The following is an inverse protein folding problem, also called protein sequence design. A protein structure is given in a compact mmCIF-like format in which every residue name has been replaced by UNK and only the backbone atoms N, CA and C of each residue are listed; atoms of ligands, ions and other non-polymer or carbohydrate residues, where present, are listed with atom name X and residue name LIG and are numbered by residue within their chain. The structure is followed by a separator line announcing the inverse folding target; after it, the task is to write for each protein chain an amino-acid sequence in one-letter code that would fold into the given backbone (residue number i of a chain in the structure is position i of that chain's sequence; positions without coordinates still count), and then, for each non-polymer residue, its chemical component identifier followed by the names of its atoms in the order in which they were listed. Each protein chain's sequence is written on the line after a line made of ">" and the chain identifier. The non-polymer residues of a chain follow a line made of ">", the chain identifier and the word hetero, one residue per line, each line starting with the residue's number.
data_IF_594635335651
#
_entry.id   IF_594635335651
#
_cell.length_a   1.000
_cell.length_b   1.000
_cell.length_c   1.000
_cell.angle_alpha   90.00
_cell.angle_beta   90.00
_cell.angle_gamma   90.00
#
_symmetry.space_group_name_H-M   'P 1'
#
loop_
_entity.id
_entity.type
_entity.pdbx_description
1 polymer ?
#
# COMPACT_ATOMS: atom_id res chain seq x y z
N UNK A 1 4.90 12.81 -21.10
CA UNK A 1 5.68 14.15 -20.95
C UNK A 1 6.79 14.01 -22.55
N UNK A 2 7.19 13.07 -23.01
CA UNK A 2 7.81 13.17 -24.25
C UNK A 2 7.06 13.16 -25.20
N UNK A 3 5.96 12.82 -25.13
CA UNK A 3 4.68 12.73 -26.01
C UNK A 3 4.25 14.33 -26.77
N UNK A 4 3.85 14.97 -25.71
CA UNK A 4 3.44 16.35 -25.80
C UNK A 4 4.48 17.09 -25.64
N UNK A 5 5.74 17.15 -26.09
CA UNK A 5 7.09 18.03 -26.17
C UNK A 5 7.24 17.63 -28.02
N UNK A 6 6.71 16.36 -28.46
CA UNK A 6 7.01 16.16 -29.92
C UNK A 6 5.49 16.04 -30.75
N UNK A 7 4.84 16.65 -30.13
CA UNK A 7 3.10 17.03 -30.98
C UNK A 7 2.54 17.88 -30.14
N UNK A 8 2.25 18.60 -30.80
CA UNK A 8 1.68 20.01 -30.74
C UNK A 8 0.06 19.10 -30.32
N UNK A 9 -0.74 19.07 -29.09
CA UNK A 9 -2.21 18.64 -29.16
C UNK A 9 -3.20 19.44 -29.83
N UNK A 10 -3.26 19.66 -31.15
CA UNK A 10 -3.62 20.96 -31.64
C UNK A 10 -5.36 20.39 -32.09
N UNK A 11 -6.27 20.64 -31.95
CA UNK A 11 -7.85 19.92 -32.12
C UNK A 11 -8.07 18.78 -31.07
N UNK A 12 -7.96 18.95 -30.13
CA UNK A 12 -8.27 17.82 -29.14
C UNK A 12 -10.06 18.43 -28.95
N UNK A 13 -10.90 17.13 -28.66
CA UNK A 13 -12.35 17.97 -28.35
C UNK A 13 -12.28 18.49 -26.88
N UNK A 14 -11.64 18.35 -26.16
CA UNK A 14 -11.33 19.09 -24.87
C UNK A 14 -10.11 19.52 -24.51
N UNK A 15 -10.26 20.61 -23.21
CA UNK A 15 -9.21 21.24 -22.99
C UNK A 15 -8.33 20.44 -22.91
N UNK A 16 -6.35 20.95 -22.78
CA UNK A 16 -5.74 20.33 -22.43
C UNK A 16 -5.27 21.13 -21.53
N UNK A 17 -4.93 20.51 -20.45
CA UNK A 17 -4.40 21.39 -19.08
C UNK A 17 -2.57 20.50 -18.92
N UNK A 18 -1.76 20.83 -19.03
CA UNK A 18 0.19 20.56 -19.16
C UNK A 18 0.10 20.44 -17.26
N UNK A 19 0.46 19.44 -16.62
CA UNK A 19 0.63 18.93 -15.60
C UNK A 19 2.56 18.67 -15.41
N UNK A 20 3.30 19.23 -14.63
CA UNK A 20 4.31 18.52 -14.68
C UNK A 20 4.65 17.78 -13.64
N UNK A 21 5.41 16.61 -13.68
CA UNK A 21 5.33 16.00 -13.11
C UNK A 21 4.19 14.96 -12.14
N UNK A 22 3.43 14.64 -13.67
CA UNK A 22 1.85 14.02 -12.88
C UNK A 22 1.34 13.05 -12.55
N UNK A 23 2.77 11.86 -12.55
CA UNK A 23 2.55 11.03 -11.72
C UNK A 23 3.19 10.99 -10.24
N UNK A 24 3.30 12.48 -9.31
CA UNK A 24 3.48 12.31 -8.23
C UNK A 24 2.20 12.93 -7.60
N UNK A 25 1.42 13.29 -8.85
CA UNK A 25 -0.09 13.29 -8.62
C UNK A 25 -0.96 12.37 -8.81
N UNK A 26 -1.34 11.52 -9.36
CA UNK A 26 -1.85 10.78 -10.48
C UNK A 26 -2.93 9.77 -9.73
N UNK A 27 -2.58 9.41 -8.36
CA UNK A 27 -3.33 8.72 -7.77
C UNK A 27 -4.26 9.54 -6.62
N UNK A 28 -3.94 10.50 -6.36
CA UNK A 28 -4.41 11.65 -5.78
C UNK A 28 -5.95 12.35 -6.69
N UNK A 29 -5.40 12.88 -7.81
CA UNK A 29 -6.00 13.04 -8.95
C UNK A 29 -7.66 11.99 -9.88
N UNK A 30 -6.99 10.71 -9.61
CA UNK A 30 -7.72 9.86 -9.41
C UNK A 30 -9.04 9.75 -8.55
N UNK A 31 -8.15 9.62 -7.34
CA UNK A 31 -9.12 9.29 -6.03
C UNK A 31 -10.28 10.34 -5.93
N UNK A 32 -9.78 11.99 -5.88
CA UNK A 32 -10.25 13.19 -5.78
C UNK A 32 -11.90 13.23 -7.21
N UNK A 33 -11.03 12.42 -8.44
CA UNK A 33 -12.00 12.28 -9.36
C UNK A 33 -13.50 11.50 -9.31
N UNK A 34 -12.88 10.31 -9.08
CA UNK A 34 -14.12 8.99 -8.55
C UNK A 34 -14.97 9.36 -7.20
N UNK A 35 -14.24 10.24 -6.45
CA UNK A 35 -15.36 10.88 -5.18
C UNK A 35 -16.09 11.64 -5.74
N UNK A 36 -15.48 12.52 -6.20
CA UNK A 36 -16.56 13.85 -7.38
C UNK A 36 -17.54 13.45 -8.17
N UNK A 37 -17.22 11.90 -8.70
CA UNK A 37 -18.36 11.07 -9.35
C UNK A 37 -19.66 10.79 -8.80
N UNK A 38 -18.58 9.86 -7.66
CA UNK A 38 -19.55 8.98 -7.01
C UNK A 38 -18.98 9.13 -5.49
N UNK A 39 -19.41 10.10 -4.16
CA UNK A 39 -19.13 9.94 -2.92
C UNK A 39 -19.36 8.57 -2.18
N UNK A 40 -18.40 7.81 -1.87
CA UNK A 40 -18.34 6.93 -1.20
C UNK A 40 -17.57 7.12 0.31
N UNK A 41 -17.56 6.00 1.24
CA UNK A 41 -16.91 5.88 2.57
C UNK A 41 -16.18 4.91 2.00
N UNK A 42 -14.51 5.36 2.17
CA UNK A 42 -13.80 4.43 1.61
C UNK A 42 -12.86 3.53 2.43
N UNK A 43 -12.63 2.00 2.82
CA UNK A 43 -12.26 1.19 3.56
C UNK A 43 -11.49 1.56 4.29
N UNK A 44 -11.15 1.78 5.70
CA UNK A 44 -9.77 1.31 6.22
C UNK A 44 -8.92 0.86 5.69
N UNK A 45 -7.90 1.15 5.27
CA UNK A 45 -6.13 0.83 4.41
C UNK A 45 -5.52 -0.22 5.87
N UNK A 46 -5.19 -1.64 5.97
CA UNK A 46 -3.84 -2.28 6.34
C UNK A 46 -3.34 -2.49 4.67
N UNK A 47 -1.80 -2.11 5.22
CA UNK A 47 -0.90 -2.30 3.99
C UNK A 47 0.02 -3.21 4.58
N UNK A 48 0.53 -4.22 3.95
CA UNK A 48 1.33 -5.20 3.86
C UNK A 48 2.99 -5.00 3.04
N UNK A 49 3.78 -5.00 3.62
CA UNK A 49 4.93 -5.11 3.04
C UNK A 49 5.92 -5.79 3.20
N UNK A 50 7.25 -6.43 2.70
CA UNK A 50 8.21 -7.48 3.26
C UNK A 50 8.26 -8.66 2.11
N UNK A 51 9.54 -8.91 2.01
CA UNK A 51 9.55 -9.91 0.80
C UNK A 51 8.84 -11.10 0.76
N UNK A 52 8.62 -11.83 2.10
CA UNK A 52 7.59 -12.96 2.09
C UNK A 52 6.81 -12.73 2.80
N UNK A 53 5.68 -12.97 2.87
CA UNK A 53 4.25 -13.14 3.88
C UNK A 53 3.11 -12.56 3.99
N UNK A 54 3.81 -11.24 2.67
CA UNK A 54 2.48 -10.19 2.71
C UNK A 54 0.94 -11.13 2.06
N UNK A 55 0.92 -12.02 1.05
CA UNK A 55 -0.26 -12.58 0.70
C UNK A 55 -0.98 -13.09 2.42
N UNK A 56 -0.08 -13.72 3.04
CA UNK A 56 -1.19 -14.76 4.31
C UNK A 56 -1.54 -13.92 5.37
N UNK A 57 -0.60 -12.65 5.53
CA UNK A 57 -0.58 -11.61 6.39
C UNK A 57 -2.17 -11.26 5.80
N UNK A 58 -1.67 -10.55 4.72
CA UNK A 58 -3.55 -9.56 4.08
C UNK A 58 -4.41 -10.32 4.41
N UNK A 59 -4.02 -11.58 3.82
CA UNK A 59 -5.41 -12.75 4.22
C UNK A 59 -6.05 -13.06 5.91
N UNK A 60 -4.75 -13.42 6.62
CA UNK A 60 -5.31 -13.23 8.09
C UNK A 60 -5.90 -11.86 8.15
N UNK A 61 -5.23 -10.82 8.09
CA UNK A 61 -5.81 -9.69 8.45
C UNK A 61 -7.47 -9.44 8.21
N UNK A 62 -7.54 -10.00 6.92
CA UNK A 62 -8.76 -9.78 6.00
C UNK A 62 -10.16 -11.34 7.19
N UNK A 63 -9.36 -12.23 7.46
CA UNK A 63 -10.00 -12.94 8.32
C UNK A 63 -10.43 -12.57 9.59
N UNK A 64 -9.60 -12.46 9.71
CA UNK A 64 -9.64 -11.80 11.23
C UNK A 64 -11.39 -10.76 11.72
N UNK A 65 -10.81 -9.54 10.54
CA UNK A 65 -12.10 -8.97 10.49
C UNK A 65 -13.13 -9.09 10.34
N UNK A 66 -13.16 -9.91 9.38
CA UNK A 66 -14.53 -10.75 9.33
C UNK A 66 -14.82 -11.62 10.60
N UNK A 67 -14.11 -12.40 11.67
CA UNK A 67 -14.39 -13.07 12.33
C UNK A 67 -14.76 -11.67 13.55
N UNK A 68 -14.05 -10.55 13.24
CA UNK A 68 -14.88 -9.68 14.35
C UNK A 68 -15.87 -9.15 14.04
N UNK A 69 -17.09 -9.73 12.73
CA UNK A 69 -18.13 -9.25 12.49
C UNK A 69 -18.28 -7.77 11.46
N UNK A 70 -16.98 -7.61 11.17
CA UNK A 70 -16.77 -6.57 10.07
C UNK A 70 -16.37 -6.88 8.56
N UNK A 71 -16.96 -6.20 7.52
CA UNK A 71 -16.77 -6.93 6.24
C UNK A 71 -15.47 -6.49 5.70
N UNK A 72 -14.51 -7.37 5.05
CA UNK A 72 -13.29 -7.30 4.58
C UNK A 72 -13.30 -7.69 2.85
N UNK A 73 -11.82 -7.12 2.35
CA UNK A 73 -11.95 -7.71 1.04
C UNK A 73 -9.79 -7.34 1.28
N UNK A 74 -9.26 -7.77 -0.03
CA UNK A 74 -8.15 -8.09 -0.20
C UNK A 74 -7.48 -7.59 -1.33
N UNK A 75 -6.36 -6.94 -1.65
CA UNK A 75 -5.86 -6.81 -2.76
C UNK A 75 -4.45 -7.04 -2.78
N UNK A 76 -3.88 -7.94 -3.59
CA UNK A 76 -2.31 -8.76 -3.84
C UNK A 76 -2.61 -9.50 -4.78
N UNK A 77 -1.50 -10.58 -4.40
CA UNK A 77 -1.10 -11.56 -5.60
C UNK A 77 -2.02 -12.96 -5.72
N UNK A 78 -2.89 -12.70 -4.29
CA UNK A 78 -3.94 -13.94 -4.81
C UNK A 78 -4.89 -13.52 -5.43
N UNK A 79 -5.05 -12.62 -5.81
CA UNK A 79 -6.46 -11.86 -6.16
C UNK A 79 -6.77 -10.81 -5.59
N UNK A 80 -7.68 -9.92 -5.94
CA UNK A 80 -8.42 -8.91 -5.50
C UNK A 80 -10.13 -8.98 -5.47
N UNK A 81 -10.82 -8.50 -4.15
CA UNK A 81 -11.97 -8.63 -3.99
C UNK A 81 -12.28 -9.21 -2.91
N UNK A 82 -13.46 -9.38 -1.91
CA UNK A 82 -14.17 -10.40 -0.89
C UNK A 82 -13.70 -11.82 -0.90
N UNK A 83 -12.92 -12.24 0.29
CA UNK A 83 -12.33 -13.26 0.54
C UNK A 83 -13.08 -14.95 -0.33
N UNK A 84 -14.40 -15.10 -0.11
CA UNK A 84 -14.94 -15.28 -0.75
C UNK A 84 -15.63 -15.45 -2.74
N UNK A 85 -14.69 -14.52 -3.28
CA UNK A 85 -14.76 -13.93 -4.22
C UNK A 85 -14.07 -13.33 -4.89
N UNK A 86 -12.85 -13.87 -4.98
CA UNK A 86 -11.20 -13.09 -5.04
C UNK A 86 -11.10 -13.44 -7.04
N UNK A 87 -10.74 -12.40 -7.47
CA UNK A 87 -10.77 -11.84 -8.90
C UNK A 87 -9.29 -12.01 -9.09
N UNK A 88 -8.79 -13.20 -10.10
CA UNK A 88 -7.44 -13.10 -9.96
C UNK A 88 -6.22 -11.70 -10.84
N UNK A 89 -5.43 -11.49 -10.45
CA UNK A 89 -4.99 -10.05 -10.13
C UNK A 89 -3.52 -10.29 -11.09
N UNK A 90 -3.18 -9.77 -12.57
CA UNK A 90 -2.38 -10.17 -13.45
C UNK A 90 -0.94 -9.03 -12.38
N UNK A 91 -1.22 -8.65 -11.12
CA UNK A 91 -0.11 -8.21 -10.50
C UNK A 91 -0.44 -7.88 -8.73
N UNK A 92 0.87 -8.00 -8.17
CA UNK A 92 0.80 -8.35 -6.42
C UNK A 92 0.41 -6.76 -6.22
N UNK A 93 0.68 -5.35 -6.50
CA UNK A 93 0.31 -4.57 -6.79
C UNK A 93 -0.45 -3.75 -7.87
N UNK A 94 -1.88 -3.38 -8.09
CA UNK A 94 -1.87 -2.72 -9.40
C UNK A 94 -1.40 -1.15 -10.31
N UNK A 95 -1.56 -0.62 -10.59
CA UNK A 95 -1.32 0.57 -11.08
C UNK A 95 -2.19 1.74 -10.57
N UNK A 96 -1.36 2.63 -10.47
CA UNK A 96 -2.63 3.27 -9.88
C UNK A 96 -4.12 3.70 -9.86
N UNK A 97 -4.06 3.83 -11.05
CA UNK A 97 -5.47 3.57 -11.65
C UNK A 97 -6.22 2.77 -11.21
N UNK A 98 -5.99 1.78 -11.57
CA UNK A 98 -6.88 -0.05 -10.63
C UNK A 98 -6.91 0.08 -9.20
N UNK A 99 -5.80 0.39 -8.48
CA UNK A 99 -5.80 0.56 -7.15
C UNK A 99 -7.02 1.44 -6.87
N UNK A 100 -7.14 2.75 -7.14
CA UNK A 100 -7.87 3.72 -6.99
C UNK A 100 -9.50 3.45 -7.07
N UNK A 101 -9.39 2.62 -8.34
CA UNK A 101 -10.89 2.14 -8.77
C UNK A 101 -11.22 1.04 -8.54
N UNK A 102 -10.73 0.16 -7.67
CA UNK A 102 -11.06 -1.11 -6.51
C UNK A 102 -11.46 -0.42 -5.66
N UNK A 103 -10.59 0.62 -4.33
CA UNK A 103 -11.04 1.14 -3.49
C UNK A 103 -12.28 1.97 -3.27
N UNK A 104 -11.94 2.55 -4.55
CA UNK A 104 -13.70 3.14 -5.16
C UNK A 104 -14.78 1.75 -5.14
N UNK A 105 -14.35 1.14 -5.59
CA UNK A 105 -15.70 -0.40 -5.49
C UNK A 105 -16.15 -0.82 -4.18
N UNK A 106 -15.00 -0.90 -3.38
CA UNK A 106 -15.11 -1.49 -1.94
C UNK A 106 -15.65 -0.60 -1.07
N UNK A 107 -15.31 0.54 -1.28
CA UNK A 107 -16.61 1.60 -0.71
C UNK A 107 -18.01 1.65 -1.14
N UNK A 108 -18.36 1.43 -2.72
CA UNK A 108 -19.13 1.12 -2.70
C UNK A 108 -20.21 0.14 -2.41
N UNK A 109 -19.14 -0.87 -2.02
CA UNK A 109 -19.92 -1.97 -1.19
C UNK A 109 -19.70 -2.46 -0.09
N UNK A 110 -19.60 -1.26 0.65
CA UNK A 110 -19.10 -0.91 2.08
C UNK A 110 -18.65 -1.83 2.69
N UNK A 111 -17.18 -1.99 2.19
CA UNK A 111 -16.29 -2.74 2.53
C UNK A 111 -15.80 -1.89 3.97
N UNK A 112 -15.51 -2.32 5.11
CA UNK A 112 -14.98 -1.61 6.37
C UNK A 112 -13.79 -1.91 6.27
N UNK A 113 -12.72 -2.66 5.74
CA UNK A 113 -11.31 -2.98 5.88
C UNK A 113 -10.84 -3.68 4.74
N UNK A 114 -9.86 -2.98 4.17
CA UNK A 114 -8.87 -3.74 2.77
C UNK A 114 -7.83 -3.89 3.83
N UNK A 115 -7.42 -4.80 2.94
CA UNK A 115 -6.30 -5.60 3.09
C UNK A 115 -5.26 -5.47 2.02
N UNK A 116 -4.43 -5.08 2.01
CA UNK A 116 -3.52 -4.77 0.31
C UNK A 116 -1.90 -4.89 0.13
N UNK A 117 -1.59 -5.96 -0.13
CA UNK A 117 -0.04 -6.09 -0.33
C UNK A 117 0.62 -5.05 -0.98
N UNK A 118 1.48 -4.26 -0.43
CA UNK A 118 2.41 -3.14 -0.67
C UNK A 118 4.00 -3.34 -1.45
N UNK A 119 3.78 -4.08 -2.68
CA UNK A 119 5.43 -4.49 -3.01
C UNK A 119 6.18 -3.63 -3.55
N UNK A 120 7.80 -3.89 -3.26
CA UNK A 120 8.60 -2.47 -3.32
C UNK A 120 8.75 -1.71 -4.57
N UNK A 121 8.23 -2.73 -6.18
CA UNK A 121 7.80 -1.84 -7.20
C UNK A 121 6.95 -1.10 -6.97
N UNK A 122 5.49 -1.57 -6.09
CA UNK A 122 4.14 -0.63 -6.41
C UNK A 122 4.76 1.05 -5.32
N UNK A 123 5.64 0.65 -4.35
CA UNK A 123 5.80 1.65 -3.18
C UNK A 123 6.80 3.08 -4.06
N UNK A 124 7.95 2.25 -4.91
CA UNK A 124 8.72 2.91 -5.64
C UNK A 124 8.03 3.60 -6.78
N UNK A 125 7.07 3.16 -7.50
CA UNK A 125 6.57 3.83 -8.69
C UNK A 125 5.63 4.20 -7.94
N UNK A 126 4.93 4.97 -7.08
CA UNK A 126 3.89 5.36 -6.69
C UNK A 126 2.21 5.03 -6.35
N UNK A 127 2.45 3.79 -7.31
CA UNK A 127 1.10 2.89 -7.48
C UNK A 127 -0.22 2.91 -6.27
N UNK A 128 0.30 3.61 -5.10
CA UNK A 128 -0.46 3.36 -4.01
C UNK A 128 -0.60 5.01 -3.68
N UNK A 129 -0.30 5.82 -4.71
CA UNK A 129 -0.46 7.36 -4.12
C UNK A 129 -1.66 7.76 -3.85
N UNK A 130 -2.11 8.65 -3.11
CA UNK A 130 -3.44 8.82 -2.59
C UNK A 130 -4.54 8.02 -1.77
N UNK A 131 -3.87 6.55 -1.61
CA UNK A 131 -4.40 5.83 -1.05
C UNK A 131 -4.75 6.22 0.66
N UNK A 132 -5.36 5.69 1.18
CA UNK A 132 -5.51 6.52 2.67
C UNK A 132 -5.37 5.18 3.78
N UNK A 133 -4.21 4.88 3.33
CA UNK A 133 -3.51 3.95 4.28
C UNK A 133 -3.37 4.44 6.02
N UNK A 134 -4.17 3.59 6.60
CA UNK A 134 -3.98 3.89 8.11
C UNK A 134 -3.17 3.01 9.37
N UNK A 135 -3.05 1.58 8.70
CA UNK A 135 -1.73 0.97 9.27
C UNK A 135 -0.79 0.22 8.22
N UNK A 136 0.04 0.51 8.74
CA UNK A 136 1.41 -0.12 8.08
C UNK A 136 1.81 -1.45 8.39
N UNK A 137 2.08 -2.35 7.65
CA UNK A 137 2.92 -3.88 7.87
C UNK A 137 3.75 -4.10 7.70
N UNK A 138 5.10 -4.28 8.16
CA UNK A 138 6.27 -5.12 7.82
C UNK A 138 6.71 -6.41 8.49
N UNK A 139 6.94 -7.15 7.16
CA UNK A 139 6.98 -9.13 7.88
C UNK A 139 8.49 -9.36 7.85
N UNK A 140 9.34 -8.89 6.57
CA UNK A 140 10.92 -9.48 6.43
C UNK A 140 11.23 -8.07 5.47
N UNK A 141 12.46 -9.14 5.46
CA UNK A 141 13.35 -8.41 4.31
C UNK A 141 14.50 -9.49 3.93
N UNK A 142 14.54 -10.22 2.64
CA UNK A 142 15.46 -10.55 2.15
C UNK A 142 16.08 -10.53 1.10
N UNK A 143 17.06 -10.61 0.47
CA UNK A 143 17.57 -10.87 -0.76
C UNK A 143 16.23 -11.09 -1.94
N UNK A 144 15.97 -10.17 -2.88
CA UNK A 144 15.10 -10.53 -3.49
C UNK A 144 15.41 -8.92 -4.73
N UNK A 145 14.26 -9.10 -6.20
CA UNK A 145 14.28 -7.90 -6.81
C UNK A 145 14.63 -7.25 -6.95
N UNK A 146 16.86 -7.58 -7.00
CA UNK A 146 17.83 -7.06 -7.01
C UNK A 146 18.11 -7.08 -8.90
N UNK A 147 16.69 -7.65 -9.80
CA UNK A 147 16.86 -7.29 -11.23
C UNK A 147 15.69 -5.69 -11.25
N UNK A 148 15.41 -5.15 -10.19
CA UNK A 148 15.02 -3.72 -10.42
C UNK A 148 15.42 -3.15 -9.09
N UNK A 149 15.62 -3.01 -8.23
CA UNK A 149 16.70 -2.49 -7.62
C UNK A 149 18.02 -2.48 -7.86
N UNK A 150 18.90 -1.39 -7.42
CA UNK A 150 20.39 -1.84 -7.91
C UNK A 150 21.03 -1.87 -6.65
N UNK A 151 20.54 -1.64 -5.41
CA UNK A 151 21.17 -2.85 -4.67
C UNK A 151 19.80 -2.94 -3.20
N UNK A 152 20.59 -3.53 -2.22
CA UNK A 152 19.76 -3.57 -0.82
C UNK A 152 19.26 -2.60 -0.50
N UNK A 153 20.01 -1.87 0.16
CA UNK A 153 19.96 0.14 0.12
C UNK A 153 18.48 0.52 -0.42
N UNK A 154 18.90 0.72 -1.49
CA UNK A 154 17.66 1.03 -2.57
C UNK A 154 16.33 0.00 -1.94
N UNK A 155 16.29 -1.49 -2.13
CA UNK A 155 15.21 -2.03 -2.25
C UNK A 155 14.37 -2.10 -0.46
N UNK A 156 15.39 -1.46 0.77
CA UNK A 156 14.95 -1.26 1.64
C UNK A 156 14.08 -0.19 1.83
N UNK A 157 14.61 0.96 1.31
CA UNK A 157 14.28 2.56 1.20
C UNK A 157 12.96 2.34 0.42
N UNK A 158 13.03 1.58 -0.77
CA UNK A 158 11.41 1.85 -1.24
C UNK A 158 10.61 1.16 -0.36
N UNK A 159 10.58 0.12 0.37
CA UNK A 159 9.57 -0.36 1.26
C UNK A 159 9.46 0.68 2.93
N UNK A 160 10.34 0.82 3.02
CA UNK A 160 10.44 2.09 3.97
C UNK A 160 9.12 3.23 3.95
N UNK A 161 9.21 3.56 2.89
CA UNK A 161 7.87 4.85 2.17
C UNK A 161 6.92 4.54 2.67
N UNK A 162 6.56 3.39 3.05
CA UNK A 162 5.13 2.73 3.54
C UNK A 162 5.02 3.43 4.94
N UNK A 163 6.26 3.34 5.20
CA UNK A 163 5.90 4.33 7.06
C UNK A 163 5.93 5.51 6.92
N UNK A 164 6.32 6.67 6.10
CA UNK A 164 6.31 8.04 5.82
C UNK A 164 5.35 8.50 5.49
N UNK A 165 4.92 9.56 6.27
CA UNK A 165 3.90 10.15 6.72
C UNK A 165 3.60 11.36 5.45
N UNK A 166 4.76 11.57 4.74
CA UNK A 166 5.07 12.41 3.35
C UNK A 166 4.50 11.73 2.15
N UNK A 167 4.61 10.07 2.37
CA UNK A 167 4.25 9.47 1.34
C UNK A 167 2.70 9.27 1.42
N UNK A 168 2.15 8.97 2.66
CA UNK A 168 0.86 7.93 3.53
C UNK A 168 0.32 9.13 4.65
N UNK A 169 -0.12 10.28 4.36
CA UNK A 169 -0.66 11.36 5.15
C UNK A 169 -1.67 10.57 6.30
N UNK A 170 -2.56 9.47 5.60
CA UNK A 170 -3.48 9.13 6.82
C UNK A 170 -2.85 7.75 8.21
N UNK A 171 -1.45 7.60 7.93
CA UNK A 171 -0.98 6.46 8.67
C UNK A 171 -1.15 6.94 10.20
N UNK A 172 -1.56 6.29 10.71
CA UNK A 172 -1.64 5.83 12.16
C UNK A 172 -0.86 5.06 13.25
N UNK A 173 -0.69 4.17 12.49
CA UNK A 173 0.15 2.88 13.35
C UNK A 173 0.52 2.42 12.18
N UNK A 174 2.00 1.47 12.76
CA UNK A 174 2.86 0.68 12.19
C UNK A 174 3.11 -0.60 12.84
N UNK A 175 2.98 -2.11 12.23
CA UNK A 175 3.20 -3.20 13.05
C UNK A 175 4.33 -3.49 12.55
N UNK A 176 5.37 -3.95 13.47
CA UNK A 176 7.01 -4.07 12.65
C UNK A 176 7.22 -5.48 13.25
N UNK A 177 7.79 -6.06 12.64
CA UNK A 177 8.81 -7.16 12.88
C UNK A 177 9.77 -7.12 13.14
N UNK A 178 10.57 -7.34 14.56
CA UNK A 178 12.12 -6.88 15.08
C UNK A 178 13.15 -7.99 14.56
N UNK A 179 12.77 -9.50 14.31
CA UNK A 179 13.28 -10.51 14.19
C UNK A 179 14.49 -10.27 13.11
N UNK A 180 13.97 -9.33 12.30
CA UNK A 180 14.72 -9.06 10.90
C UNK A 180 15.56 -7.85 11.22
N UNK A 181 16.87 -8.19 10.31
CA UNK A 181 17.99 -7.08 10.38
C UNK A 181 17.96 -5.99 9.61
N UNK A 182 16.87 -5.77 8.38
CA UNK A 182 16.63 -4.71 8.12
C UNK A 182 15.69 -3.62 9.07
N UNK A 183 14.88 -4.37 10.07
CA UNK A 183 14.29 -3.84 11.07
C UNK A 183 14.08 -2.16 11.31
N UNK A 184 15.64 -1.80 11.99
CA UNK A 184 15.95 -0.49 12.27
C UNK A 184 15.37 0.67 11.55
N UNK A 185 15.59 0.50 10.05
CA UNK A 185 14.84 1.20 8.64
C UNK A 185 13.74 1.94 9.11
N UNK A 186 12.54 0.58 8.85
CA UNK A 186 11.66 0.64 9.05
C UNK A 186 10.91 1.74 10.25
N UNK A 187 11.62 1.13 11.50
CA UNK A 187 11.44 1.70 12.94
C UNK A 187 11.83 3.22 13.05
N UNK A 188 13.20 3.51 12.08
CA UNK A 188 13.18 5.18 12.43
C UNK A 188 12.51 5.35 11.64
N UNK A 189 12.42 5.26 10.52
CA UNK A 189 10.97 5.78 9.72
C UNK A 189 9.40 6.16 10.30
N UNK A 190 8.82 5.11 10.87
CA UNK A 190 7.74 5.28 11.45
C UNK A 190 7.83 6.52 13.23
N UNK A 191 8.96 6.19 13.67
CA UNK A 191 9.30 7.21 14.93
C UNK A 191 9.19 8.95 14.07
N UNK A 192 9.80 8.67 12.93
CA UNK A 192 10.11 10.24 12.48
C UNK A 192 8.22 10.66 11.86
N UNK A 193 7.74 9.46 11.52
CA UNK A 193 6.24 10.26 11.18
C UNK A 193 5.65 10.01 11.69
N UNK A 194 6.16 9.87 13.28
CA UNK A 194 5.05 10.08 14.41
C UNK A 194 3.81 9.21 14.95
N UNK A 195 4.42 7.72 14.03
CA UNK A 195 3.11 6.79 13.98
C UNK A 195 3.62 5.97 15.52
N UNK A 196 2.05 5.35 16.11
CA UNK A 196 1.88 4.17 17.40
C UNK A 196 2.72 2.86 16.57
N UNK A 197 3.74 3.12 17.13
CA UNK A 197 4.49 1.63 16.82
C UNK A 197 3.84 0.26 17.57
N UNK A 198 4.03 -0.46 16.92
CA UNK A 198 3.84 -2.18 17.47
C UNK A 198 4.62 -2.73 16.90
N UNK A 199 5.97 -3.74 18.15
CA UNK A 199 6.60 -4.65 17.85
C UNK A 199 6.13 -5.65 17.66
N UNK A 200 6.32 -7.02 16.60
CA UNK A 200 6.47 -8.41 17.36
C UNK A 200 7.35 -9.38 17.48
N UNK A 201 7.98 -9.93 17.98
CA UNK A 201 9.19 -10.91 17.21
C UNK A 201 8.95 -12.71 18.09
N UNK A 202 8.85 -13.31 17.27
CA UNK A 202 9.38 -15.00 17.62
C UNK A 202 10.29 -15.40 18.81
N UNK A 203 10.92 -14.32 19.29
CA UNK A 203 11.89 -14.68 20.12
C UNK A 203 11.84 -13.83 21.64
N UNK A 204 11.19 -14.77 22.38
CA UNK A 204 10.59 -14.25 23.89
C UNK A 204 11.30 -13.45 24.43
N UNK A 205 13.00 -13.60 24.48
CA UNK A 205 13.85 -12.29 24.78
C UNK A 205 14.31 -11.07 24.05
N UNK A 206 13.32 -11.43 22.88
CA UNK A 206 13.21 -9.75 22.33
C UNK A 206 12.17 -8.66 23.15
N UNK A 207 12.79 -7.66 23.32
CA UNK A 207 11.31 -6.53 24.34
C UNK A 207 10.37 -6.28 23.12
N UNK A 208 9.59 -6.99 22.33
CA UNK A 208 8.80 -6.89 21.61
C UNK A 208 7.40 -6.44 22.05
N UNK A 209 6.24 -5.53 21.32
CA UNK A 209 4.73 -5.24 22.65
C UNK A 209 4.07 -6.89 21.96
N UNK A 210 4.56 -7.56 21.40
CA UNK A 210 4.19 -8.81 21.03
C UNK A 210 5.14 -10.13 20.74
N UNK A 211 5.16 -10.96 21.81
CA UNK A 211 6.18 -12.36 21.68
C UNK A 211 5.59 -13.36 21.20
N UNK A 212 6.26 -14.26 21.24
CA UNK A 212 5.85 -15.54 20.96
C UNK A 212 5.76 -15.85 22.53
N UNK A 213 4.55 -16.86 23.07
CA UNK A 213 4.63 -17.26 24.61
C UNK A 213 5.30 -18.71 24.49
#
# INVERSE_FOLDING_TARGET
>A
NKLAAEQPLTNLPCPVVYVPNIRDFFGDLVQLRLQYAQPVVLPTVAAVTGTNGKTTISQLVAQLTQLAGMSSAVMGTAGNGKLEALVQASHTTGDALAVQQFLQHMGAQQVDLLALEASSHGLDQQRLQGVPIKVAIYTNLSRDHLDYHADMDEYVAAKAKLFDKQHFPSLTHAIINIDDEHTQTMLDTAQASGLKVWTYSLDPSMNATFSAA
#
